data_IF_235860041117
#
_entry.id   IF_235860041117
#
_cell.length_a   1.000
_cell.length_b   1.000
_cell.length_c   1.000
_cell.angle_alpha   90.00
_cell.angle_beta   90.00
_cell.angle_gamma   90.00
#
_symmetry.space_group_name_H-M   'P 1'
#
loop_
_entity.id
_entity.type
_entity.pdbx_description
1 polymer ?
#
# COMPACT_ATOMS: atom_id res chain seq x y z
N UNK A 1 8.39 -9.52 5.21
CA UNK A 1 8.60 -10.57 6.28
C UNK A 1 9.45 -10.06 7.58
N UNK A 2 8.20 -9.58 8.41
CA UNK A 2 8.45 -8.91 9.64
C UNK A 2 9.07 -10.44 10.87
N UNK A 3 9.80 -9.93 11.63
CA UNK A 3 10.63 -10.93 12.44
C UNK A 3 10.09 -10.91 14.19
N UNK A 4 9.08 -11.17 14.86
CA UNK A 4 8.91 -10.74 16.04
C UNK A 4 9.29 -11.67 17.25
N UNK A 5 9.82 -11.09 18.30
CA UNK A 5 10.18 -12.00 19.32
C UNK A 5 9.90 -11.34 20.90
N UNK A 6 9.66 -12.16 21.60
CA UNK A 6 8.84 -11.62 23.26
C UNK A 6 8.21 -12.68 23.95
N UNK A 7 8.75 -13.14 25.51
CA UNK A 7 8.72 -13.89 25.92
C UNK A 7 8.93 -15.36 25.65
N UNK A 8 10.18 -15.33 25.34
CA UNK A 8 10.89 -16.49 24.62
C UNK A 8 10.18 -16.90 23.65
N UNK A 9 9.40 -16.64 22.90
CA UNK A 9 8.51 -17.17 21.21
C UNK A 9 9.35 -16.14 20.05
N UNK A 10 9.50 -16.86 19.12
CA UNK A 10 9.89 -16.18 17.54
C UNK A 10 8.90 -16.47 17.33
N UNK A 11 8.30 -15.48 16.12
CA UNK A 11 7.36 -15.58 15.15
C UNK A 11 7.87 -15.33 13.93
N UNK A 12 7.16 -15.58 12.66
CA UNK A 12 7.72 -14.71 11.03
C UNK A 12 5.98 -14.23 10.89
N UNK A 13 5.70 -13.22 10.35
CA UNK A 13 4.67 -12.77 9.85
C UNK A 13 4.96 -12.04 8.44
N UNK A 14 4.45 -12.13 7.13
CA UNK A 14 4.44 -10.93 6.05
C UNK A 14 3.56 -9.65 6.68
N UNK A 15 4.48 -8.37 6.06
CA UNK A 15 4.43 -7.06 6.51
C UNK A 15 3.24 -6.92 5.89
N UNK A 16 2.34 -7.45 5.40
CA UNK A 16 0.44 -6.99 4.73
C UNK A 16 -0.30 -7.54 5.47
N UNK A 17 0.14 -8.66 6.34
CA UNK A 17 -0.83 -9.83 7.26
C UNK A 17 -0.36 -8.53 8.85
N UNK A 18 0.70 -8.24 8.86
CA UNK A 18 1.03 -7.68 9.87
C UNK A 18 0.51 -6.12 10.03
N UNK A 19 0.34 -5.44 8.44
CA UNK A 19 -0.43 -4.15 8.46
C UNK A 19 -1.73 -4.52 8.47
N UNK A 20 -2.49 -4.86 7.90
CA UNK A 20 -4.12 -5.82 7.94
C UNK A 20 -4.37 -5.67 10.05
N UNK A 21 -3.48 -6.33 10.45
CA UNK A 21 -3.83 -6.67 11.94
C UNK A 21 -3.67 -5.63 12.77
N UNK A 22 -2.88 -4.47 12.76
CA UNK A 22 -2.44 -2.93 12.89
C UNK A 22 -3.36 -2.38 12.72
N UNK A 23 -4.20 -2.38 11.36
CA UNK A 23 -4.97 -1.32 11.11
C UNK A 23 -4.58 -0.32 10.02
N UNK A 24 -4.95 0.35 9.40
CA UNK A 24 -4.56 1.22 7.96
C UNK A 24 -4.02 2.61 8.81
N UNK A 25 -4.81 3.04 9.72
CA UNK A 25 -4.67 3.92 10.54
C UNK A 25 -3.44 4.24 11.35
N UNK A 26 -2.99 3.05 11.85
CA UNK A 26 -1.69 3.08 12.39
C UNK A 26 -0.48 2.57 11.59
N UNK A 27 -0.48 2.19 10.31
CA UNK A 27 0.42 1.57 9.58
C UNK A 27 0.01 1.75 7.99
N UNK A 28 0.26 3.04 7.44
CA UNK A 28 -0.43 3.47 6.88
C UNK A 28 -0.33 2.62 5.33
N UNK A 29 1.01 1.88 5.36
CA UNK A 29 1.65 1.42 4.17
C UNK A 29 2.98 0.50 4.88
N UNK A 30 3.46 -0.51 3.46
CA UNK A 30 4.57 -1.47 4.31
C UNK A 30 5.53 -0.75 3.35
N UNK A 31 6.03 0.31 2.89
CA UNK A 31 6.74 1.31 2.56
C UNK A 31 7.44 1.86 3.27
N UNK A 32 8.47 1.30 4.03
CA UNK A 32 8.67 1.98 5.32
C UNK A 32 10.31 2.54 5.14
N UNK A 33 10.56 3.94 5.78
CA UNK A 33 11.99 4.10 5.82
C UNK A 33 12.93 4.10 7.31
N UNK A 34 11.64 3.44 8.14
CA UNK A 34 12.29 3.46 9.51
C UNK A 34 11.12 2.10 10.35
N UNK A 35 11.82 1.74 10.98
CA UNK A 35 10.92 0.17 11.72
C UNK A 35 12.36 -0.07 12.97
N UNK A 36 11.77 0.54 14.15
CA UNK A 36 12.47 0.19 15.17
C UNK A 36 11.68 0.15 16.89
N UNK A 37 12.13 -0.50 17.67
CA UNK A 37 11.40 -0.57 18.94
C UNK A 37 12.18 0.50 20.15
N UNK A 38 11.35 1.58 20.09
CA UNK A 38 11.94 2.50 21.44
C UNK A 38 10.50 3.20 22.51
N UNK A 39 11.43 2.90 24.13
CA UNK A 39 10.25 2.92 24.97
C UNK A 39 9.22 2.56 24.99
N UNK A 40 9.67 1.05 24.36
CA UNK A 40 8.13 -0.48 24.44
C UNK A 40 7.69 -0.08 23.50
N UNK A 41 7.84 1.00 22.47
CA UNK A 41 6.95 1.36 21.39
C UNK A 41 7.50 0.89 20.20
N UNK A 42 6.41 0.42 18.97
CA UNK A 42 7.69 0.39 17.74
C UNK A 42 7.00 1.66 17.04
N UNK A 43 7.72 2.05 16.77
CA UNK A 43 8.22 3.19 15.58
C UNK A 43 8.28 2.96 13.93
N UNK A 44 7.21 4.04 13.58
CA UNK A 44 7.59 3.42 11.93
C UNK A 44 7.23 4.86 11.28
N UNK A 45 8.00 5.09 10.32
CA UNK A 45 8.32 5.95 9.49
C UNK A 45 8.14 5.86 7.80
N UNK A 46 7.47 6.11 7.19
CA UNK A 46 7.38 5.25 5.60
C UNK A 46 6.28 6.45 4.58
N UNK A 47 6.23 5.76 3.39
CA UNK A 47 5.67 6.88 1.87
C UNK A 47 4.71 6.40 2.39
N UNK A 48 3.35 6.55 1.61
CA UNK A 48 2.24 6.48 0.69
C UNK A 48 1.36 5.45 1.69
N UNK A 49 0.00 5.08 1.16
CA UNK A 49 -1.18 4.64 2.09
C UNK A 49 -1.82 3.44 1.00
N UNK A 50 -1.96 2.31 1.69
CA UNK A 50 -2.70 1.26 0.69
C UNK A 50 -1.63 0.21 0.96
N UNK A 51 -1.97 -0.53 0.13
CA UNK A 51 -0.86 -2.22 -0.61
C UNK A 51 -0.55 -1.29 -1.70
N UNK A 52 -0.37 -0.71 -2.33
CA UNK A 52 0.85 -0.42 -3.27
C UNK A 52 0.40 -0.85 -4.39
N UNK A 53 -0.32 -1.52 -5.30
CA UNK A 53 -0.33 -2.52 -6.30
C UNK A 53 -1.68 -2.15 -7.23
N UNK A 54 -1.44 -1.81 -8.51
CA UNK A 54 -3.03 -1.71 -9.09
C UNK A 54 -2.83 -0.29 -9.03
N UNK A 55 -4.11 0.66 -8.92
CA UNK A 55 -4.36 2.57 -9.02
C UNK A 55 -3.89 2.94 -8.65
N UNK A 56 -3.01 3.99 -8.72
CA UNK A 56 -3.36 5.00 -7.65
C UNK A 56 -3.88 5.90 -7.66
N UNK A 57 -4.51 6.08 -6.31
CA UNK A 57 -5.88 6.77 -6.45
C UNK A 57 -5.69 8.11 -6.60
N UNK A 58 -4.58 8.83 -5.91
CA UNK A 58 -3.72 10.11 -6.30
C UNK A 58 -3.55 10.34 -7.17
N UNK A 59 -2.07 9.53 -7.71
CA UNK A 59 -1.83 9.70 -8.96
C UNK A 59 -2.49 9.53 -10.09
N UNK A 60 -3.79 8.87 -9.79
CA UNK A 60 -4.76 8.93 -11.09
C UNK A 60 -5.93 10.46 -10.83
N UNK A 61 -6.11 10.65 -9.52
CA UNK A 61 -6.43 12.14 -9.41
C UNK A 61 -5.83 13.53 -10.79
N UNK A 62 -4.25 12.92 -10.04
CA UNK A 62 -3.40 14.01 -10.64
C UNK A 62 -3.60 14.02 -12.79
N UNK A 63 -3.34 12.42 -12.33
CA UNK A 63 -3.28 12.60 -14.22
C UNK A 63 -4.45 13.41 -15.13
N UNK A 64 -6.16 12.71 -14.48
CA UNK A 64 -6.92 13.71 -14.60
C UNK A 64 -7.15 15.55 -14.57
N UNK A 65 -6.57 15.88 -13.39
CA UNK A 65 -6.12 17.12 -13.69
C UNK A 65 -5.51 18.02 -14.83
N UNK A 66 -4.57 16.48 -14.96
CA UNK A 66 -3.74 17.14 -16.20
C UNK A 66 -4.41 16.97 -17.79
N UNK A 67 -5.52 16.52 -17.73
CA UNK A 67 -6.44 16.34 -18.82
C UNK A 67 -6.65 14.78 -19.29
N UNK A 68 -5.95 13.83 -18.72
CA UNK A 68 -6.08 12.52 -18.89
C UNK A 68 -6.93 11.49 -19.00
N UNK A 69 -7.64 11.05 -20.17
CA UNK A 69 -8.96 10.65 -19.85
C UNK A 69 -8.78 9.38 -19.41
N UNK A 70 -10.33 8.74 -18.81
CA UNK A 70 -9.94 7.85 -17.73
C UNK A 70 -9.64 6.38 -18.79
N UNK A 71 -9.62 6.53 -19.79
CA UNK A 71 -8.55 5.19 -20.68
C UNK A 71 -7.18 5.12 -20.31
N UNK A 72 -6.95 6.53 -20.58
CA UNK A 72 -5.54 6.43 -20.74
C UNK A 72 -4.94 6.22 -19.28
N UNK A 73 -5.34 6.64 -18.36
CA UNK A 73 -5.37 6.62 -16.38
C UNK A 73 -5.36 5.08 -16.34
N UNK A 74 -6.29 4.09 -16.71
CA UNK A 74 -6.42 2.78 -16.39
C UNK A 74 -4.82 1.95 -17.41
N UNK A 75 -4.63 2.52 -18.35
CA UNK A 75 -3.64 2.15 -19.44
C UNK A 75 -2.30 2.19 -18.62
N UNK A 76 -1.94 3.32 -18.32
CA UNK A 76 -0.94 3.82 -17.17
C UNK A 76 -0.87 2.91 -16.30
N UNK A 77 -1.85 2.29 -15.21
CA UNK A 77 -1.66 1.62 -14.54
C UNK A 77 -1.72 0.31 -14.72
N UNK A 78 -2.66 -0.39 -16.14
CA UNK A 78 -2.40 -1.62 -16.66
C UNK A 78 -1.98 -1.51 -17.91
N UNK A 79 -1.08 -1.43 -18.00
CA UNK A 79 -0.76 -1.35 -19.40
C UNK A 79 -1.52 -2.17 -20.78
N UNK A 80 -1.64 -3.34 -20.21
CA UNK A 80 -2.14 -4.85 -21.23
C UNK A 80 -3.72 -4.68 -21.08
N UNK A 81 -4.54 -4.13 -20.45
CA UNK A 81 -5.64 -4.33 -20.25
C UNK A 81 -6.47 -3.85 -21.59
N UNK A 82 -7.58 -4.45 -21.64
CA UNK A 82 -8.58 -4.09 -23.14
C UNK A 82 -9.69 -3.66 -22.08
N UNK A 83 -10.30 -2.30 -22.69
CA UNK A 83 -11.61 -1.74 -22.21
C UNK A 83 -12.53 -2.36 -22.87
N UNK A 84 -13.93 -2.92 -22.70
CA UNK A 84 -14.47 -3.05 -23.32
C UNK A 84 -15.99 -3.18 -22.51
N UNK A 85 -16.94 -2.40 -23.56
CA UNK A 85 -18.55 -1.75 -23.44
C UNK A 85 -19.18 -3.28 -23.04
N UNK A 86 -19.65 -3.46 -21.94
CA UNK A 86 -20.27 -4.54 -21.53
C UNK A 86 -21.76 -4.34 -21.87
N UNK A 87 -22.54 -3.41 -21.44
CA UNK A 87 -23.89 -2.83 -21.57
C UNK A 87 -23.70 -1.71 -22.24
N UNK A 88 -24.78 -1.13 -22.62
CA UNK A 88 -25.93 0.11 -23.52
C UNK A 88 -27.09 0.66 -22.42
#
# INVERSE_FOLDING_TARGET
MLRLSGGGKKVEIDGADFRVAVGPEKMRSIWLTQFEVKDGRLITSGTGFGHGVGLCQWGANELARENSSPEEIVKHYFPKVTIKRLWR
#
